data_IF_371148085326
#
_entry.id   IF_371148085326
#
_cell.length_a   1.000
_cell.length_b   1.000
_cell.length_c   1.000
_cell.angle_alpha   90.00
_cell.angle_beta   90.00
_cell.angle_gamma   90.00
#
_symmetry.space_group_name_H-M   'P 1'
#
loop_
_entity.id
_entity.type
_entity.pdbx_description
1 polymer ?
#
# COMPACT_ATOMS: atom_id res chain seq x y z
N UNK A 1 7.12 28.73 -11.54
CA UNK A 1 8.27 27.58 -10.90
C UNK A 1 7.48 26.66 -10.21
N UNK A 2 7.22 27.10 -8.54
CA UNK A 2 6.22 26.31 -7.75
C UNK A 2 5.30 25.25 -8.43
N UNK A 3 4.26 25.74 -8.83
CA UNK A 3 3.09 25.77 -9.46
C UNK A 3 3.50 24.82 -10.59
N UNK A 4 4.46 24.63 -11.00
CA UNK A 4 5.00 23.77 -12.43
C UNK A 4 4.99 22.62 -11.67
N UNK A 5 6.07 22.49 -10.63
CA UNK A 5 6.63 21.92 -9.84
C UNK A 5 5.30 20.58 -9.42
N UNK A 6 4.67 21.12 -8.54
CA UNK A 6 3.44 20.54 -7.85
C UNK A 6 2.93 20.50 -8.85
N UNK A 7 2.09 20.28 -10.22
CA UNK A 7 1.81 19.89 -10.85
C UNK A 7 2.10 18.51 -11.60
N UNK A 8 3.82 18.16 -11.73
CA UNK A 8 4.35 17.25 -11.97
C UNK A 8 4.69 16.37 -11.21
N UNK A 9 4.22 16.80 -9.77
CA UNK A 9 4.62 15.67 -8.37
C UNK A 9 2.88 14.95 -8.72
N UNK A 10 2.05 16.25 -8.46
CA UNK A 10 0.54 15.11 -9.08
C UNK A 10 0.52 14.15 -9.65
N UNK A 11 1.22 14.50 -11.13
CA UNK A 11 0.83 13.69 -12.43
C UNK A 11 1.12 12.44 -11.74
N UNK A 12 3.03 12.36 -11.31
CA UNK A 12 3.57 11.03 -10.71
C UNK A 12 3.04 10.18 -9.64
N UNK A 13 2.46 10.82 -8.68
CA UNK A 13 1.43 10.06 -7.91
C UNK A 13 0.43 9.49 -8.69
N UNK A 14 -0.14 10.02 -9.52
CA UNK A 14 -1.42 9.46 -10.56
C UNK A 14 -1.50 8.78 -10.87
N UNK A 15 0.09 8.51 -11.94
CA UNK A 15 0.44 7.21 -12.85
C UNK A 15 0.54 6.59 -12.40
N UNK A 16 1.35 6.64 -11.04
CA UNK A 16 1.91 5.14 -10.38
C UNK A 16 0.92 4.91 -9.27
N UNK A 17 0.06 5.73 -8.91
CA UNK A 17 -1.14 5.06 -7.95
C UNK A 17 -1.97 4.04 -9.31
N UNK A 18 -2.46 4.12 -9.88
CA UNK A 18 -3.27 3.89 -11.39
C UNK A 18 -2.13 2.65 -11.83
N UNK A 19 -1.25 2.77 -12.20
CA UNK A 19 -0.16 1.24 -12.72
C UNK A 19 -0.07 0.53 -11.68
N UNK A 20 0.03 0.83 -10.42
CA UNK A 20 0.74 -0.02 -9.22
C UNK A 20 -0.80 -0.99 -9.33
N UNK A 21 -1.77 -0.47 -9.07
CA UNK A 21 -2.89 -0.93 -8.81
C UNK A 21 -3.19 -1.97 -9.91
N UNK A 22 -3.56 -1.29 -11.31
CA UNK A 22 -3.12 -2.16 -12.48
C UNK A 22 -2.37 -3.56 -12.45
N UNK A 23 -1.09 -3.71 -12.27
CA UNK A 23 0.25 -4.11 -11.87
C UNK A 23 -0.16 -5.24 -10.97
N UNK A 24 -0.57 -5.13 -10.07
CA UNK A 24 -0.60 -5.65 -8.76
C UNK A 24 -2.16 -6.88 -9.27
N UNK A 25 -3.48 -6.02 -9.52
CA UNK A 25 -4.29 -7.17 -9.54
C UNK A 25 -4.43 -7.74 -10.56
N UNK A 26 -3.77 -7.46 -12.02
CA UNK A 26 -2.79 -8.16 -13.10
C UNK A 26 -2.02 -9.63 -12.17
N UNK A 27 -1.32 -9.70 -11.60
CA UNK A 27 -0.53 -10.59 -10.92
C UNK A 27 -1.33 -11.11 -10.40
N UNK A 28 -1.84 -11.15 -9.39
CA UNK A 28 -3.36 -11.37 -8.54
C UNK A 28 -4.00 -12.82 -9.51
N UNK A 29 -4.46 -12.16 -10.96
CA UNK A 29 -5.44 -13.18 -11.60
C UNK A 29 -4.49 -13.31 -12.02
N UNK A 30 -3.07 -13.69 -12.47
CA UNK A 30 -2.13 -14.67 -13.22
C UNK A 30 -2.00 -15.67 -12.49
N UNK A 31 -1.37 -15.21 -11.05
CA UNK A 31 -1.59 -16.37 -9.86
C UNK A 31 -2.60 -16.97 -9.49
N UNK A 32 -4.03 -16.98 -9.70
CA UNK A 32 -5.14 -17.34 -9.62
C UNK A 32 -5.59 -18.53 -10.61
N UNK A 33 -4.57 -18.48 -11.76
CA UNK A 33 -4.74 -19.43 -12.66
C UNK A 33 -3.74 -20.67 -12.39
N UNK A 34 -2.47 -20.57 -11.60
CA UNK A 34 -2.08 -21.20 -10.97
C UNK A 34 -2.57 -21.68 -9.57
N UNK A 35 -3.17 -21.31 -8.57
CA UNK A 35 -3.12 -21.32 -7.42
C UNK A 35 -4.60 -21.38 -6.96
N UNK A 36 -5.39 -20.93 -7.85
CA UNK A 36 -7.20 -21.05 -7.51
C UNK A 36 -7.41 -19.72 -6.85
N UNK A 37 -8.62 -19.97 -6.60
CA UNK A 37 -9.17 -18.57 -6.12
C UNK A 37 -8.76 -17.81 -5.13
N UNK A 38 -8.33 -16.60 -5.14
CA UNK A 38 -7.85 -15.49 -4.33
C UNK A 38 -8.26 -15.83 -2.69
N UNK A 39 -9.45 -16.57 -2.43
CA UNK A 39 -10.16 -15.95 -0.74
C UNK A 39 -9.64 -17.92 -0.56
N UNK A 40 -9.08 -18.67 -1.07
CA UNK A 40 -8.16 -19.95 -0.64
C UNK A 40 -7.60 -19.79 -0.16
N UNK A 41 -6.26 -18.71 -1.24
CA UNK A 41 -5.09 -18.73 -0.21
C UNK A 41 -4.50 -18.69 0.73
N UNK A 42 -3.58 -18.74 1.14
CA UNK A 42 -2.57 -18.85 2.36
C UNK A 42 -3.07 -17.57 3.57
N UNK A 43 -3.12 -17.35 4.12
CA UNK A 43 -3.46 -16.15 5.17
C UNK A 43 -1.88 -15.65 4.62
N UNK A 44 -2.77 -13.69 4.74
CA UNK A 44 -1.58 -13.23 4.59
C UNK A 44 -1.19 -12.22 5.96
N UNK A 45 -0.52 -12.89 6.29
CA UNK A 45 0.18 -12.21 8.32
C UNK A 45 1.62 -11.89 7.88
N UNK A 46 1.57 -10.72 9.06
CA UNK A 46 2.80 -10.10 9.38
C UNK A 46 3.64 -11.25 10.04
N UNK A 47 4.82 -10.80 10.79
CA UNK A 47 5.90 -11.72 11.44
C UNK A 47 6.21 -12.43 10.98
N UNK A 48 7.38 -13.63 11.37
CA UNK A 48 8.10 -14.50 10.93
C UNK A 48 7.51 -15.91 11.61
N UNK A 49 7.84 -16.86 11.07
CA UNK A 49 7.56 -18.48 11.85
C UNK A 49 8.63 -18.49 12.73
N UNK A 50 8.66 -19.22 13.69
CA UNK A 50 9.65 -19.73 14.63
C UNK A 50 10.01 -21.05 14.35
N UNK A 51 11.20 -21.03 14.59
CA UNK A 51 11.38 -22.74 15.30
C UNK A 51 11.09 -23.63 16.72
N UNK A 52 11.89 -24.74 16.60
CA UNK A 52 10.89 -25.20 17.47
C UNK A 52 11.41 -24.74 19.42
N UNK A 53 12.60 -23.63 19.39
CA UNK A 53 12.75 -22.77 20.10
C UNK A 53 12.26 -21.77 20.60
N UNK A 54 11.46 -21.28 19.42
CA UNK A 54 10.68 -19.90 19.60
C UNK A 54 11.48 -18.87 18.91
N UNK A 55 12.85 -19.05 18.12
CA UNK A 55 13.32 -18.20 17.49
C UNK A 55 12.81 -17.77 16.17
N UNK A 56 12.84 -16.75 15.60
CA UNK A 56 12.46 -16.32 14.32
C UNK A 56 13.14 -16.82 12.76
N UNK A 57 12.26 -17.55 12.01
CA UNK A 57 13.15 -18.00 10.86
C UNK A 57 12.86 -16.92 9.67
N UNK A 58 12.01 -17.31 9.21
CA UNK A 58 10.94 -17.19 7.89
C UNK A 58 10.07 -15.99 8.32
N UNK A 59 10.21 -15.03 7.27
CA UNK A 59 9.00 -13.54 6.92
C UNK A 59 7.96 -14.77 6.16
N UNK A 60 6.55 -14.46 7.04
CA UNK A 60 5.72 -14.96 6.53
C UNK A 60 5.37 -14.27 5.02
N UNK A 61 5.47 -12.72 5.22
CA UNK A 61 5.19 -11.92 4.45
C UNK A 61 6.10 -12.52 2.77
N UNK A 62 6.93 -12.93 3.41
CA UNK A 62 8.08 -13.13 2.30
C UNK A 62 7.63 -14.47 1.51
N UNK A 63 7.42 -15.36 2.92
CA UNK A 63 6.80 -16.54 2.01
C UNK A 63 6.16 -16.77 1.03
N UNK A 64 4.61 -15.96 1.49
CA UNK A 64 3.45 -15.47 0.62
C UNK A 64 3.63 -14.42 -0.68
N UNK A 65 4.64 -13.51 -0.62
CA UNK A 65 4.97 -12.50 -1.39
C UNK A 65 6.22 -13.50 -2.25
N UNK A 66 6.40 -14.43 -2.32
CA UNK A 66 7.41 -15.31 -3.35
C UNK A 66 6.73 -16.41 -3.86
N UNK A 67 5.52 -16.54 -3.35
CA UNK A 67 4.47 -17.81 -3.96
C UNK A 67 3.39 -17.34 -4.71
N UNK A 68 3.14 -16.19 -4.24
CA UNK A 68 2.02 -15.81 -4.90
C UNK A 68 2.12 -14.38 -5.93
N UNK A 69 3.07 -13.81 -6.15
CA UNK A 69 3.45 -12.52 -6.24
C UNK A 69 4.79 -12.14 -7.15
N UNK A 70 5.67 -12.66 -6.68
CA UNK A 70 7.11 -12.65 -7.36
C UNK A 70 7.11 -13.16 -8.41
N UNK A 71 6.59 -14.19 -8.72
CA UNK A 71 6.66 -14.93 -10.77
C UNK A 71 6.43 -13.66 -11.17
N UNK A 72 5.09 -13.00 -10.70
CA UNK A 72 4.45 -12.32 -11.87
C UNK A 72 4.51 -11.17 -11.81
N UNK A 73 5.23 -10.51 -11.26
CA UNK A 73 5.59 -9.06 -11.20
C UNK A 73 7.06 -8.70 -11.74
N UNK A 74 7.08 -7.80 -12.28
CA UNK A 74 8.71 -6.97 -12.64
C UNK A 74 9.10 -6.36 -11.68
N UNK A 75 9.97 -6.97 -10.91
CA UNK A 75 10.94 -5.71 -9.71
C UNK A 75 12.33 -6.02 -9.85
N UNK A 76 13.22 -4.27 -10.02
CA UNK A 76 14.45 -4.63 -9.76
C UNK A 76 15.49 -5.37 -8.52
N UNK A 77 15.08 -5.66 -7.45
CA UNK A 77 14.93 -5.85 -6.24
C UNK A 77 13.85 -6.31 -5.43
N UNK A 78 13.98 -7.36 -4.14
CA UNK A 78 12.88 -7.23 -3.22
C UNK A 78 13.92 -6.94 -1.31
N UNK A 79 13.95 -6.89 -0.68
CA UNK A 79 14.51 -7.17 0.42
C UNK A 79 13.43 -7.07 2.22
N UNK A 80 14.58 -8.01 2.82
CA UNK A 80 13.35 -8.37 4.18
C UNK A 80 13.36 -7.28 5.13
N UNK A 81 12.75 -6.64 5.59
CA UNK A 81 13.25 -5.82 7.02
C UNK A 81 13.34 -7.39 8.02
N UNK A 82 14.57 -7.25 8.75
CA UNK A 82 14.64 -8.33 9.91
C UNK A 82 14.47 -7.60 11.28
N UNK A 83 14.04 -6.45 11.44
CA UNK A 83 13.79 -5.40 12.76
C UNK A 83 12.35 -5.01 12.86
N UNK A 84 11.29 -4.84 11.49
CA UNK A 84 10.32 -4.38 11.26
C UNK A 84 9.24 -5.36 11.05
N UNK A 85 8.67 -6.83 11.82
CA UNK A 85 7.81 -7.81 11.21
C UNK A 85 8.02 -8.61 10.36
N UNK A 86 9.53 -8.65 9.70
CA UNK A 86 9.90 -9.52 8.10
C UNK A 86 9.07 -8.98 7.04
N UNK A 87 8.61 -7.40 6.89
CA UNK A 87 8.16 -6.59 5.82
C UNK A 87 8.78 -6.78 4.60
N UNK A 88 8.69 -6.75 3.26
CA UNK A 88 9.14 -6.99 2.33
C UNK A 88 8.80 -5.62 1.37
N UNK A 89 9.92 -5.28 1.35
CA UNK A 89 10.11 -3.82 0.65
C UNK A 89 10.68 -4.29 -1.44
N UNK A 90 9.50 -4.30 -2.34
CA UNK A 90 9.75 -4.68 -3.22
C UNK A 90 9.46 -3.50 -4.15
N UNK A 91 11.21 -3.34 -5.08
CA UNK A 91 11.24 -2.19 -5.53
C UNK A 91 11.10 -2.25 -7.35
N UNK A 92 10.42 -1.55 -7.59
CA UNK A 92 9.83 -1.31 -9.08
C UNK A 92 10.50 -0.60 -9.96
N UNK A 93 10.64 -1.06 -11.23
CA UNK A 93 11.88 -0.35 -12.32
C UNK A 93 11.39 0.98 -12.78
N UNK A 94 10.47 1.49 -12.16
CA UNK A 94 9.63 2.82 -12.53
C UNK A 94 10.14 3.66 -10.92
N UNK A 95 10.99 3.07 -10.36
CA UNK A 95 11.90 3.92 -8.89
C UNK A 95 10.83 4.04 -7.83
N UNK A 96 9.51 3.50 -8.20
CA UNK A 96 8.38 3.44 -6.99
C UNK A 96 8.77 1.90 -6.22
N UNK A 97 8.23 1.92 -4.69
CA UNK A 97 8.40 0.62 -3.67
C UNK A 97 6.90 0.00 -3.37
N UNK A 98 6.85 -0.71 -2.86
CA UNK A 98 5.67 -1.59 -1.93
C UNK A 98 6.32 -1.92 -0.75
N UNK A 99 5.99 -1.63 0.13
CA UNK A 99 5.98 -1.95 1.56
C UNK A 99 4.83 -3.40 1.58
N UNK A 100 5.10 -4.97 1.54
CA UNK A 100 4.21 -5.63 1.76
C UNK A 100 4.43 -6.75 3.37
N UNK A 101 3.31 -6.17 4.33
CA UNK A 101 3.93 -6.81 5.70
C UNK A 101 2.83 -8.24 6.15
N UNK A 102 1.31 -7.30 5.80
CA UNK A 102 -0.13 -8.30 5.90
C UNK A 102 -1.03 -8.31 5.11
N UNK A 103 -1.90 -7.93 5.44
CA UNK A 103 -3.22 -7.27 4.70
C UNK A 103 -3.21 -5.89 4.19
N UNK A 104 -1.92 -5.04 4.45
CA UNK A 104 -2.18 -3.93 4.68
C UNK A 104 -0.72 -3.70 2.96
N UNK A 105 -0.27 -3.02 2.23
CA UNK A 105 0.43 -2.82 1.42
C UNK A 105 0.52 -1.60 1.54
N UNK A 106 1.47 -0.73 1.53
CA UNK A 106 2.16 0.48 1.40
C UNK A 106 2.69 0.84 0.30
N UNK A 107 2.41 1.98 -0.73
CA UNK A 107 2.51 2.29 -1.67
C UNK A 107 3.57 3.40 -1.76
N UNK A 108 5.09 3.95 -2.02
CA UNK A 108 5.38 4.59 -2.37
C UNK A 108 5.59 5.09 -3.92
N UNK A 109 5.37 6.19 -4.39
CA UNK A 109 5.39 6.41 -6.11
C UNK A 109 7.18 6.71 -6.10
N UNK A 110 7.51 6.91 -5.25
CA UNK A 110 9.12 7.45 -5.22
C UNK A 110 9.50 6.57 -4.38
N UNK A 111 9.95 5.38 -4.23
CA UNK A 111 11.40 4.46 -3.02
C UNK A 111 12.33 5.36 -2.61
N UNK A 112 12.87 6.65 -3.24
CA UNK A 112 13.53 8.03 -2.07
C UNK A 112 13.28 8.36 -1.05
N UNK A 113 11.50 8.41 -0.98
CA UNK A 113 10.86 8.91 -0.35
C UNK A 113 10.58 8.22 0.72
N UNK A 114 10.29 6.65 0.85
CA UNK A 114 11.02 5.65 1.73
C UNK A 114 12.01 5.68 2.46
N UNK A 115 13.45 5.57 1.73
CA UNK A 115 14.80 5.62 2.37
C UNK A 115 14.62 6.92 3.22
N UNK A 116 14.51 7.56 2.81
CA UNK A 116 15.09 9.32 3.68
C UNK A 116 13.91 9.07 4.86
N UNK A 117 12.65 8.77 4.89
CA UNK A 117 12.20 8.55 6.33
C UNK A 117 12.78 7.32 6.76
N UNK A 118 13.24 6.59 6.46
CA UNK A 118 13.99 5.54 6.94
C UNK A 118 15.48 5.97 8.09
N UNK A 119 16.04 7.12 7.33
CA UNK A 119 17.47 7.52 7.66
C UNK A 119 16.89 8.60 8.81
N UNK A 120 15.62 9.44 9.07
CA UNK A 120 15.41 10.35 10.17
C UNK A 120 14.46 9.83 11.66
N UNK A 121 14.74 9.07 12.00
CA UNK A 121 14.23 8.26 13.12
C UNK A 121 12.72 7.91 13.06
N UNK A 122 12.66 6.90 14.02
CA UNK A 122 11.47 5.80 13.06
C UNK A 122 10.09 6.24 14.65
N UNK A 123 10.00 8.01 14.21
CA UNK A 123 8.66 8.16 15.24
C UNK A 123 7.53 8.13 14.51
N UNK A 124 6.52 7.42 15.04
CA UNK A 124 5.12 6.94 14.02
C UNK A 124 4.86 8.52 13.59
N UNK A 125 4.78 9.54 14.32
CA UNK A 125 4.14 11.20 13.63
C UNK A 125 4.88 11.61 12.62
N UNK A 126 6.16 11.10 12.49
CA UNK A 126 6.88 11.87 10.75
C UNK A 126 6.06 11.05 9.80
N UNK A 127 5.97 9.87 9.72
CA UNK A 127 4.80 8.82 8.95
C UNK A 127 3.96 9.20 8.52
N UNK A 128 3.17 9.44 9.42
CA UNK A 128 1.24 10.27 9.29
C UNK A 128 1.77 11.42 8.80
N UNK A 129 2.51 12.76 8.76
CA UNK A 129 2.14 13.66 8.20
C UNK A 129 2.66 13.26 6.86
N UNK A 130 3.21 12.33 6.00
CA UNK A 130 3.80 12.15 5.04
C UNK A 130 2.14 10.93 4.29
N UNK A 131 1.35 10.88 4.55
CA UNK A 131 0.53 9.85 4.47
C UNK A 131 -0.94 10.59 3.19
N UNK A 132 -0.72 9.66 2.16
CA UNK A 132 -1.72 10.31 1.61
C UNK A 132 -0.91 11.36 0.30
N UNK A 133 0.20 11.38 0.27
CA UNK A 133 1.49 12.32 -0.52
C UNK A 133 2.73 12.05 -0.93
N UNK A 134 3.21 11.30 0.22
CA UNK A 134 4.35 10.33 -0.23
C UNK A 134 4.12 8.96 -0.40
N UNK A 135 3.21 8.48 0.38
CA UNK A 135 2.69 7.29 0.58
C UNK A 135 1.36 6.59 0.21
N UNK A 136 0.66 5.52 -0.16
CA UNK A 136 -1.17 5.22 0.16
C UNK A 136 -1.11 4.13 0.17
N UNK A 137 -1.75 3.97 0.92
CA UNK A 137 -2.28 2.58 1.74
C UNK A 137 -3.40 1.77 0.80
N UNK A 138 -2.90 0.83 0.58
CA UNK A 138 -3.55 -0.80 -0.03
C UNK A 138 -4.14 -1.38 0.92
N UNK A 139 -5.15 -2.20 0.32
CA UNK A 139 -5.03 -3.31 1.22
C UNK A 139 -5.52 -5.09 0.36
N UNK A 140 -4.97 -6.13 0.93
CA UNK A 140 -5.16 -7.06 0.26
C UNK A 140 -6.14 -8.09 1.28
N UNK A 141 -7.60 -8.36 1.11
CA UNK A 141 -8.00 -8.69 2.12
C UNK A 141 -9.39 -9.36 1.77
N UNK A 142 -9.33 -10.46 0.91
CA UNK A 142 -10.44 -10.72 0.03
C UNK A 142 -11.33 -11.19 0.81
N UNK A 143 -11.08 -11.74 2.00
CA UNK A 143 -12.13 -13.06 3.21
C UNK A 143 -12.81 -11.50 3.90
N UNK A 144 -12.49 -10.24 4.26
CA UNK A 144 -12.87 -9.62 5.22
C UNK A 144 -14.30 -9.08 4.69
N UNK A 145 -15.03 -9.05 5.72
CA UNK A 145 -16.99 -8.36 5.76
C UNK A 145 -16.46 -7.09 5.44
N UNK A 146 -15.67 -6.35 6.66
CA UNK A 146 -15.40 -5.19 7.22
C UNK A 146 -14.98 -4.33 6.57
N UNK A 147 -14.55 -4.40 5.09
CA UNK A 147 -13.23 -3.75 4.28
C UNK A 147 -14.14 -4.17 2.90
N UNK A 148 -14.83 -2.78 2.32
CA UNK A 148 -15.04 -2.87 0.92
C UNK A 148 -14.02 -3.18 -0.36
N UNK A 149 -13.39 -4.35 -0.35
CA UNK A 149 -12.42 -5.19 -0.92
C UNK A 149 -13.37 -5.75 -1.79
N UNK A 150 -13.75 -5.93 -3.39
CA UNK A 150 -14.52 -6.88 -4.54
C UNK A 150 -13.75 -7.71 -4.38
N UNK A 151 -13.54 -9.19 -3.37
CA UNK A 151 -12.91 -9.89 -3.40
C UNK A 151 -12.05 -10.34 -4.37
N UNK A 152 -11.59 -9.22 -4.69
CA UNK A 152 -10.84 -9.76 -6.13
C UNK A 152 -9.51 -9.25 -6.00
N UNK A 153 -8.40 -9.24 -5.30
CA UNK A 153 -7.56 -8.25 -5.41
C UNK A 153 -6.89 -7.11 -4.45
N UNK A 154 -6.30 -6.65 -4.66
CA UNK A 154 -5.72 -5.12 -4.30
C UNK A 154 -6.99 -4.20 -4.51
N UNK A 155 -7.19 -3.69 -3.39
CA UNK A 155 -7.89 -2.57 -3.29
C UNK A 155 -7.25 -0.89 -2.41
N UNK A 156 -7.51 0.22 -2.90
CA UNK A 156 -7.47 1.26 -1.99
C UNK A 156 -7.68 1.09 -0.35
N UNK A 157 -7.23 0.97 0.42
CA UNK A 157 -7.79 1.44 1.66
C UNK A 157 -9.07 1.64 2.27
N UNK A 158 -10.29 0.56 2.66
CA UNK A 158 -11.41 1.21 2.48
C UNK A 158 -12.13 0.31 3.58
N UNK A 159 -11.75 0.15 4.92
CA UNK A 159 -12.20 -0.61 5.53
C UNK A 159 -13.03 0.28 6.87
N UNK A 160 -13.75 -0.01 7.42
CA UNK A 160 -15.58 0.53 7.69
C UNK A 160 -15.95 1.75 6.80
N UNK A 161 -15.31 1.70 5.68
CA UNK A 161 -15.95 2.98 4.85
C UNK A 161 -17.58 2.59 4.84
N UNK A 162 -18.35 3.80 4.78
CA UNK A 162 -19.90 3.69 4.93
C UNK A 162 -20.15 4.23 3.08
N UNK A 163 -19.22 4.29 2.61
CA UNK A 163 -19.37 4.14 0.69
C UNK A 163 -19.50 6.16 0.33
N UNK A 164 -19.27 6.55 1.35
CA UNK A 164 -19.72 8.18 0.58
C UNK A 164 -18.15 8.80 0.88
N UNK A 165 -18.17 9.94 -0.53
CA UNK A 165 -17.11 11.09 -0.14
C UNK A 165 -16.86 11.51 0.95
N UNK A 166 -18.24 12.10 1.35
CA UNK A 166 -17.67 12.64 3.01
C UNK A 166 -17.04 11.73 4.13
N UNK A 167 -17.28 10.47 3.95
CA UNK A 167 -16.55 9.90 5.36
C UNK A 167 -15.04 9.76 4.76
N UNK A 168 -14.80 9.56 3.26
CA UNK A 168 -13.27 9.57 2.81
C UNK A 168 -12.26 10.87 3.47
N UNK A 169 -13.42 11.51 3.16
CA UNK A 169 -12.77 13.17 4.27
C UNK A 169 -12.60 13.82 5.35
N UNK A 170 -13.90 13.47 6.09
CA UNK A 170 -13.76 13.50 7.23
C UNK A 170 -13.59 12.70 8.52
N UNK A 171 -13.33 11.47 8.05
CA UNK A 171 -13.13 10.48 8.87
C UNK A 171 -11.75 10.83 10.37
N UNK A 172 -12.27 10.56 11.79
CA UNK A 172 -11.13 11.16 12.37
C UNK A 172 -9.43 10.40 12.17
N UNK A 173 -10.13 9.06 11.81
CA UNK A 173 -8.43 8.08 12.11
C UNK A 173 -7.73 8.40 10.91
N UNK A 174 -8.89 7.74 9.90
CA UNK A 174 -8.08 7.41 8.63
C UNK A 174 -8.56 8.64 7.57
N UNK A 175 -9.22 9.62 7.60
CA UNK A 175 -9.73 10.66 6.25
C UNK A 175 -8.41 11.04 5.54
N UNK A 176 -8.88 11.47 4.62
CA UNK A 176 -8.00 12.44 3.76
C UNK A 176 -8.00 13.75 3.98
N UNK A 177 -7.37 14.19 5.14
CA UNK A 177 -7.73 15.99 5.76
C UNK A 177 -6.00 16.07 6.36
N UNK A 178 -6.02 17.11 6.57
CA UNK A 178 -5.15 17.59 6.90
C UNK A 178 -4.37 17.43 8.55
N UNK A 179 -5.44 16.48 9.25
CA UNK A 179 -5.72 16.18 10.70
C UNK A 179 -6.13 15.27 11.15
N UNK A 180 -5.35 14.00 11.45
CA UNK A 180 -5.80 12.96 11.02
C UNK A 180 -5.11 12.36 12.92
N UNK A 181 -5.97 11.61 13.72
CA UNK A 181 -5.15 10.92 14.87
C UNK A 181 -4.60 9.71 14.61
N UNK A 182 -4.58 8.93 13.60
CA UNK A 182 -4.07 7.89 12.83
C UNK A 182 -3.00 8.90 11.35
N UNK A 183 -3.56 7.64 10.26
CA UNK A 183 -3.27 7.59 9.10
C UNK A 183 -4.26 7.69 8.17
N UNK A 184 -3.76 8.75 6.96
CA UNK A 184 -4.68 8.98 5.84
C UNK A 184 -5.16 8.02 4.77
N UNK A 185 -5.10 6.78 5.43
CA UNK A 185 -5.33 5.83 4.40
C UNK A 185 -6.79 5.79 3.82
N UNK A 186 -7.50 6.77 3.84
CA UNK A 186 -8.65 6.85 2.87
C UNK A 186 -8.46 7.95 1.91
N UNK A 187 -7.00 8.43 1.38
CA UNK A 187 -6.66 9.17 0.40
C UNK A 187 -6.00 8.64 -1.19
N UNK A 188 -6.15 7.30 -0.66
CA UNK A 188 -6.01 6.50 -1.75
C UNK A 188 -7.25 5.86 -2.27
N UNK A 189 -8.61 5.50 -1.78
CA UNK A 189 -9.71 5.48 -2.33
C UNK A 189 -10.31 6.81 -2.68
N UNK A 190 -10.13 7.92 -2.01
CA UNK A 190 -10.55 8.82 -2.68
C UNK A 190 -9.80 9.70 -4.08
N UNK A 191 -8.66 9.47 -4.61
CA UNK A 191 -8.12 9.26 -5.69
C UNK A 191 -9.09 8.13 -6.35
N UNK A 192 -8.79 7.21 -5.79
CA UNK A 192 -9.41 6.20 -6.94
C UNK A 192 -10.91 6.74 -7.51
N UNK A 193 -11.90 6.96 -6.46
CA UNK A 193 -13.24 7.53 -6.86
C UNK A 193 -13.11 8.45 -8.03
N UNK A 194 -11.93 9.40 -7.40
CA UNK A 194 -11.73 10.42 -8.76
C UNK A 194 -11.40 10.28 -10.08
N UNK A 195 -11.12 8.70 -10.35
CA UNK A 195 -10.91 8.14 -11.86
C UNK A 195 -8.79 8.42 -11.52
N UNK A 196 -8.29 7.85 -10.75
CA UNK A 196 -6.95 7.87 -10.13
C UNK A 196 -6.14 9.30 -10.67
N UNK A 197 -7.78 10.60 -10.21
CA UNK A 197 -6.76 11.75 -10.76
C UNK A 197 -6.83 12.48 -8.79
N UNK A 198 -6.14 13.52 -8.88
CA UNK A 198 -6.07 13.82 -7.53
C UNK A 198 -6.94 15.01 -8.28
N UNK A 199 -8.06 15.04 -6.79
CA UNK A 199 -9.34 16.08 -6.72
C UNK A 199 -8.42 17.57 -6.75
N UNK A 200 -9.57 18.38 -7.28
CA UNK A 200 -9.21 19.91 -7.27
C UNK A 200 -9.27 20.26 -5.76
N UNK A 201 -9.78 19.84 -4.73
CA UNK A 201 -10.30 20.32 -3.74
C UNK A 201 -9.59 19.26 -2.86
N UNK A 202 -8.23 18.70 -3.55
CA UNK A 202 -7.75 17.53 -2.46
C UNK A 202 -6.96 18.75 -1.08
N UNK A 203 -7.39 17.91 -0.05
CA UNK A 203 -6.75 18.84 1.31
C UNK A 203 -5.57 18.91 1.44
N UNK A 204 -4.59 18.29 0.62
CA UNK A 204 -3.27 18.21 1.12
C UNK A 204 -1.96 18.79 -0.54
N UNK A 205 -1.06 18.91 -0.01
CA UNK A 205 -0.43 19.91 -0.87
C UNK A 205 0.80 18.69 -1.14
N UNK A 206 0.93 18.81 -2.40
CA UNK A 206 2.13 18.07 -2.85
C UNK A 206 3.76 18.68 -2.90
#
# INVERSE_FOLDING_TARGET
IPTLMANHRKQVVETSLEKFYSTMNQAIKMAEVDYGDVRQWDEFEGGFNEDEDGNPTTSKALAWFEKYLKPYLKYTKYEVDKNLEGKVSVYFPDGSLALISSSSIIFYPKARDYELLEQEDESSDRNRNVSGTKYFTFLFAPNSKSCHTLEKGIEPYMCSWDGTKEMLLTHNGLGCKKEVSNERAYCTALIQMNGWKIPKDYPLRF
#
